data_IF_807967691441
#
_entry.id   IF_807967691441
#
_cell.length_a   1.000
_cell.length_b   1.000
_cell.length_c   1.000
_cell.angle_alpha   90.00
_cell.angle_beta   90.00
_cell.angle_gamma   90.00
#
_symmetry.space_group_name_H-M   'P 1'
#
loop_
_entity.id
_entity.type
_entity.pdbx_description
1 polymer ?
#
# COMPACT_ATOMS: atom_id res chain seq x y z
N UNK A 1 32.41 -22.09 8.06
CA UNK A 1 31.49 -20.66 8.32
C UNK A 1 30.70 -20.60 9.51
N UNK A 2 31.11 -20.22 11.19
CA UNK A 2 30.44 -20.49 12.19
C UNK A 2 29.51 -19.63 12.45
N UNK A 3 28.67 -19.73 13.02
CA UNK A 3 27.06 -18.35 13.03
C UNK A 3 27.47 -18.63 14.49
N UNK A 4 27.45 -17.57 15.13
CA UNK A 4 26.97 -17.10 16.46
C UNK A 4 25.58 -16.81 16.62
N UNK A 5 24.81 -17.56 17.54
CA UNK A 5 23.46 -17.42 17.65
C UNK A 5 23.64 -16.17 19.01
N UNK A 6 22.46 -14.82 18.18
CA UNK A 6 22.22 -13.86 19.05
C UNK A 6 21.53 -14.23 20.19
N UNK A 7 22.00 -14.07 21.40
CA UNK A 7 20.92 -14.01 22.31
C UNK A 7 20.02 -13.04 23.33
N UNK A 8 19.13 -12.97 21.95
CA UNK A 8 17.97 -11.95 21.83
C UNK A 8 16.79 -12.52 22.17
N UNK A 9 15.96 -12.12 22.92
CA UNK A 9 14.40 -12.76 22.85
C UNK A 9 13.80 -12.29 22.28
N UNK A 10 13.04 -12.68 20.60
CA UNK A 10 12.63 -12.09 19.91
C UNK A 10 11.59 -12.00 19.85
N UNK A 11 10.81 -10.52 19.63
CA UNK A 11 9.91 -9.79 20.02
C UNK A 11 9.15 -10.47 19.38
N UNK A 12 7.73 -10.64 20.50
CA UNK A 12 6.07 -11.96 20.11
C UNK A 12 5.34 -10.91 19.02
N UNK A 13 6.17 -11.81 18.10
CA UNK A 13 5.38 -11.31 16.16
C UNK A 13 4.18 -11.48 15.92
N UNK A 14 3.29 -12.45 16.66
CA UNK A 14 2.34 -12.96 16.80
C UNK A 14 0.81 -11.41 16.92
N UNK A 15 1.30 -10.83 17.76
CA UNK A 15 0.78 -9.96 18.39
C UNK A 15 0.23 -8.74 17.15
N UNK A 16 1.04 -8.72 16.41
CA UNK A 16 0.89 -7.37 15.23
C UNK A 16 0.31 -7.61 14.14
N UNK A 17 -0.46 -9.10 13.98
CA UNK A 17 -1.26 -9.46 12.82
C UNK A 17 -2.68 -9.52 13.18
N UNK A 18 -3.29 -8.50 12.83
CA UNK A 18 -4.99 -7.89 12.54
C UNK A 18 -5.81 -9.35 13.46
N UNK A 19 -6.71 -9.55 14.16
CA UNK A 19 -7.82 -10.64 14.23
C UNK A 19 -9.04 -11.14 13.42
N UNK A 20 -8.72 -9.71 12.55
CA UNK A 20 -10.13 -9.26 11.81
C UNK A 20 -9.54 -8.01 11.05
N UNK A 21 -10.42 -8.13 9.71
CA UNK A 21 -10.51 -7.08 8.65
C UNK A 21 -12.01 -6.73 9.06
N UNK A 22 -12.29 -5.55 8.97
CA UNK A 22 -12.97 -4.51 8.98
C UNK A 22 -13.65 -3.91 7.60
N UNK A 23 -12.50 -4.56 6.72
CA UNK A 23 -13.13 -4.18 4.90
C UNK A 23 -11.73 -5.09 3.70
N UNK A 24 -12.58 -5.56 3.19
CA UNK A 24 -12.01 -6.86 2.51
C UNK A 24 -12.11 -5.93 0.98
N UNK A 25 -11.27 -6.23 0.04
CA UNK A 25 -11.40 -5.36 -1.10
C UNK A 25 -10.61 -6.51 -2.54
N UNK A 26 -11.80 -7.06 -3.12
CA UNK A 26 -10.85 -7.54 -4.33
C UNK A 26 -10.51 -7.03 -5.32
N UNK A 27 -8.78 -6.70 -6.17
CA UNK A 27 -8.34 -5.88 -6.52
C UNK A 27 -7.44 -7.12 -7.41
N UNK A 28 -7.36 -6.59 -9.44
CA UNK A 28 -6.37 -7.10 -10.17
C UNK A 28 -4.61 -6.94 -9.89
N UNK A 29 -4.19 -7.36 -8.59
CA UNK A 29 -2.57 -7.21 -8.45
C UNK A 29 -1.86 -6.24 -9.56
N UNK A 30 -2.11 -6.80 -10.68
CA UNK A 30 -1.37 -6.12 -11.77
C UNK A 30 -1.69 -4.64 -12.58
N UNK A 31 -2.96 -4.83 -11.80
CA UNK A 31 -3.35 -3.06 -12.21
C UNK A 31 -2.70 -2.05 -11.19
N UNK A 32 -3.19 -2.65 -9.94
CA UNK A 32 -2.58 -2.18 -9.14
C UNK A 32 -1.60 -1.56 -8.95
N UNK A 33 -0.53 -2.23 -9.27
CA UNK A 33 0.82 -2.37 -9.19
C UNK A 33 1.09 -1.19 -10.33
N UNK A 34 0.40 -1.26 -11.52
CA UNK A 34 0.98 -0.25 -12.43
C UNK A 34 0.57 1.00 -12.21
N UNK A 35 -0.92 0.94 -11.58
CA UNK A 35 -1.01 2.41 -11.16
C UNK A 35 -0.45 2.94 -9.92
N UNK A 36 0.13 2.47 -9.75
CA UNK A 36 1.26 2.55 -7.96
C UNK A 36 2.62 2.98 -8.69
N UNK A 37 2.72 2.02 -9.50
CA UNK A 37 3.92 2.95 -10.26
C UNK A 37 4.12 3.65 -11.04
N UNK A 38 3.06 4.11 -11.55
CA UNK A 38 2.99 5.32 -12.19
C UNK A 38 3.04 6.59 -11.86
N UNK A 39 2.48 6.20 -10.54
CA UNK A 39 2.25 7.13 -9.71
C UNK A 39 3.23 7.68 -8.77
N UNK A 40 3.85 6.71 -8.36
CA UNK A 40 5.12 6.61 -7.20
C UNK A 40 6.61 6.84 -8.57
N UNK A 41 6.22 6.52 -9.73
CA UNK A 41 7.72 7.38 -10.93
C UNK A 41 7.50 8.50 -10.58
N UNK A 42 6.73 9.72 -9.93
CA UNK A 42 6.88 11.19 -10.37
C UNK A 42 7.59 11.57 -8.96
N UNK A 43 8.09 10.65 -8.07
CA UNK A 43 9.11 10.97 -7.03
C UNK A 43 10.20 10.37 -6.78
N UNK A 44 11.57 10.37 -6.81
CA UNK A 44 12.38 10.29 -6.10
C UNK A 44 12.22 10.24 -4.75
N UNK A 45 11.90 10.73 -3.43
CA UNK A 45 11.74 10.68 -2.11
C UNK A 45 10.82 9.87 -1.52
N UNK A 46 9.86 9.14 -2.36
CA UNK A 46 9.21 7.91 -1.38
C UNK A 46 8.13 8.35 -0.93
N UNK A 47 7.42 9.56 -2.08
CA UNK A 47 6.67 9.93 -1.48
C UNK A 47 5.36 9.16 -1.45
N UNK A 48 4.60 9.17 0.26
CA UNK A 48 3.11 8.41 0.81
C UNK A 48 2.16 8.69 -0.11
N UNK A 49 1.67 7.37 -0.84
CA UNK A 49 0.84 7.09 -1.82
C UNK A 49 -0.71 6.76 -0.52
N UNK A 50 -1.64 7.74 -1.12
CA UNK A 50 -2.89 7.84 -0.46
C UNK A 50 -3.64 6.87 -1.20
N UNK A 51 -4.65 6.10 -0.73
CA UNK A 51 -5.77 5.20 -1.12
C UNK A 51 -6.94 5.51 -0.34
N UNK A 52 -7.97 6.52 -1.42
CA UNK A 52 -9.26 6.90 -1.03
C UNK A 52 -10.02 5.89 -0.83
N UNK A 53 -10.91 4.96 -0.82
CA UNK A 53 -11.75 4.15 -1.25
C UNK A 53 -13.03 5.00 -0.76
N UNK A 54 -14.17 4.44 -1.97
CA UNK A 54 -15.43 5.20 -1.42
C UNK A 54 -16.03 4.25 -2.45
N UNK A 55 -17.68 3.87 -2.11
CA UNK A 55 -18.15 3.08 -2.85
C UNK A 55 -18.13 2.66 -4.40
N UNK A 56 -17.99 1.67 -4.81
CA UNK A 56 -17.38 1.61 -6.43
C UNK A 56 -16.00 1.63 -6.55
N UNK A 57 -15.18 2.84 -6.26
CA UNK A 57 -13.88 3.85 -6.65
C UNK A 57 -13.07 3.82 -5.87
N UNK A 58 -11.83 3.68 -6.21
CA UNK A 58 -10.41 3.70 -5.31
C UNK A 58 -9.98 4.62 -6.00
N UNK A 59 -9.40 5.97 -5.75
CA UNK A 59 -9.01 6.68 -5.59
C UNK A 59 -7.00 6.57 -5.04
N UNK A 60 -6.30 6.60 -6.10
CA UNK A 60 -4.83 6.63 -5.77
C UNK A 60 -4.26 7.97 -5.64
N UNK A 61 -3.47 8.76 -4.88
CA UNK A 61 -2.97 9.46 -5.28
C UNK A 61 -1.83 10.24 -4.81
N UNK A 62 -1.05 10.59 -5.12
CA UNK A 62 0.53 11.06 -4.83
C UNK A 62 0.78 12.73 -4.99
N UNK A 63 1.58 13.16 -3.89
CA UNK A 63 1.74 14.67 -3.70
C UNK A 63 2.94 15.07 -3.84
N UNK A 64 3.53 15.43 -4.90
CA UNK A 64 5.46 15.52 -4.92
C UNK A 64 5.77 16.74 -5.33
N UNK A 65 7.18 17.49 -4.70
CA UNK A 65 6.85 19.05 -5.09
C UNK A 65 7.27 19.82 -6.68
N UNK A 66 8.14 18.88 -7.52
CA UNK A 66 8.11 18.73 -8.09
C UNK A 66 7.00 18.81 -9.64
N UNK A 67 6.21 17.73 -9.46
CA UNK A 67 5.55 17.61 -10.52
C UNK A 67 3.96 17.68 -10.28
N UNK A 68 3.55 18.07 -9.30
CA UNK A 68 2.24 18.36 -8.92
C UNK A 68 1.64 17.47 -7.84
N UNK A 69 0.17 17.47 -7.77
CA UNK A 69 -0.52 16.36 -7.13
C UNK A 69 -1.05 15.33 -8.59
N UNK A 70 -0.57 13.79 -8.57
CA UNK A 70 -1.55 12.65 -9.22
C UNK A 70 -2.36 12.34 -8.71
N UNK A 71 -3.49 11.99 -9.30
CA UNK A 71 -4.67 11.34 -9.02
C UNK A 71 -4.71 10.75 -9.67
N UNK A 72 -5.44 9.00 -10.05
CA UNK A 72 -5.33 7.87 -10.48
C UNK A 72 -6.92 7.43 -9.98
N UNK A 73 -8.19 7.06 -10.58
CA UNK A 73 -9.48 6.45 -9.61
C UNK A 73 -9.42 4.93 -10.62
N UNK A 74 -9.59 3.73 -9.96
CA UNK A 74 -9.40 2.57 -10.22
C UNK A 74 -11.16 2.29 -10.11
N UNK A 75 -12.05 1.15 -10.84
CA UNK A 75 -12.72 0.60 -10.85
C UNK A 75 -12.62 -0.31 -9.48
N UNK A 76 -13.43 -0.53 -8.37
CA UNK A 76 -13.42 -1.52 -7.34
C UNK A 76 -14.73 -2.07 -6.78
N UNK A 77 -14.53 -3.28 -6.59
CA UNK A 77 -15.93 -3.47 -5.80
C UNK A 77 -15.93 -3.62 -4.31
N UNK A 78 -16.41 -2.27 -4.28
CA UNK A 78 -16.42 -2.03 -2.75
C UNK A 78 -17.47 -1.07 -2.53
N UNK A 79 -18.39 -1.71 -0.92
CA UNK A 79 -19.81 -1.39 -0.18
C UNK A 79 -19.57 -0.95 0.92
N UNK A 80 -18.13 -0.56 1.39
CA UNK A 80 -18.41 -0.07 2.94
C UNK A 80 -18.17 1.45 3.01
N UNK A 81 -18.03 1.58 4.29
CA UNK A 81 -17.78 3.32 4.46
C UNK A 81 -16.47 4.09 3.61
N UNK A 82 -16.28 5.46 2.93
CA UNK A 82 -15.36 5.81 3.10
C UNK A 82 -13.75 5.61 3.74
N UNK A 83 -12.78 5.28 3.34
CA UNK A 83 -11.91 5.35 4.06
C UNK A 83 -10.45 5.32 3.18
N UNK A 84 -9.70 6.35 3.90
CA UNK A 84 -8.39 6.92 3.72
C UNK A 84 -7.17 6.31 4.55
N UNK A 85 -6.66 5.65 3.64
CA UNK A 85 -5.38 5.14 3.84
C UNK A 85 -4.03 5.38 3.17
N UNK A 86 -2.33 5.60 3.79
CA UNK A 86 -1.41 6.47 3.16
C UNK A 86 -0.40 5.27 3.29
N UNK A 87 0.35 4.65 2.31
CA UNK A 87 1.53 3.69 2.27
C UNK A 87 2.35 4.72 1.30
N UNK A 88 3.59 3.57 1.94
CA UNK A 88 5.02 3.86 1.37
C UNK A 88 4.76 2.97 -0.04
N UNK A 89 4.90 3.88 -1.00
CA UNK A 89 5.50 3.14 -2.34
C UNK A 89 6.30 1.88 -2.42
N UNK A 90 7.49 1.79 -2.18
CA UNK A 90 8.35 1.02 -2.07
C UNK A 90 8.09 -0.11 -1.82
N UNK A 91 7.85 -0.11 -0.39
CA UNK A 91 6.90 -0.79 0.90
C UNK A 91 5.90 -1.46 -0.17
N UNK A 92 4.99 -1.09 -0.58
CA UNK A 92 3.55 -1.48 -0.95
C UNK A 92 3.74 -2.83 -2.23
N UNK A 93 4.97 -1.65 -3.14
CA UNK A 93 5.37 -2.38 -4.39
C UNK A 93 5.98 -3.94 -4.40
N UNK A 94 7.12 -4.15 -3.22
CA UNK A 94 7.62 -4.90 -2.94
C UNK A 94 7.16 -6.11 -2.40
N UNK A 95 6.34 -5.56 -1.56
CA UNK A 95 5.71 -6.53 -0.16
C UNK A 95 4.38 -7.01 -1.09
N UNK A 96 3.37 -6.08 -1.88
CA UNK A 96 1.87 -6.44 -1.69
C UNK A 96 1.55 -7.23 -3.26
N UNK A 97 2.85 -7.14 -4.11
CA UNK A 97 2.36 -7.34 -5.47
C UNK A 97 3.34 -8.42 -5.48
N UNK A 98 3.98 -9.38 -5.02
CA UNK A 98 5.57 -9.94 -4.76
C UNK A 98 5.09 -12.06 -4.95
N UNK A 99 3.23 -11.90 -4.85
CA UNK A 99 2.55 -13.30 -4.26
C UNK A 99 1.33 -12.97 -5.30
#
# INVERSE_FOLDING_TARGET
VITRLISGKYPPYQQIIPSGYTTVIELPPTQLEETVRRIATLDQNNTPVRFFFTPNRLIISASTREVGQAREEVPIQYSGEDREIAFNPTFFLRRACQH
#
